data_IF_837046085230
#
_entry.id   IF_837046085230
#
_cell.length_a   1.000
_cell.length_b   1.000
_cell.length_c   1.000
_cell.angle_alpha   90.00
_cell.angle_beta   90.00
_cell.angle_gamma   90.00
#
_symmetry.space_group_name_H-M   'P 1'
#
loop_
_entity.id
_entity.type
_entity.pdbx_description
1 polymer ?
#
# COMPACT_ATOMS: atom_id res chain seq x y z
N UNK A 1 20.51 -12.82 -48.49
CA UNK A 1 19.39 -12.73 -47.95
C UNK A 1 18.65 -11.84 -46.72
N UNK A 2 17.88 -10.84 -47.14
CA UNK A 2 17.58 -10.48 -46.08
C UNK A 2 16.56 -10.71 -45.66
N UNK A 3 16.37 -11.41 -44.37
CA UNK A 3 15.04 -12.16 -43.38
C UNK A 3 13.76 -12.05 -43.76
N UNK A 4 13.58 -10.77 -44.98
CA UNK A 4 12.22 -10.43 -45.27
C UNK A 4 12.46 -10.17 -46.88
N UNK A 5 11.75 -11.11 -47.76
CA UNK A 5 11.90 -10.70 -49.46
C UNK A 5 11.65 -8.93 -49.72
N UNK A 6 12.22 -7.95 -49.32
CA UNK A 6 11.81 -7.03 -49.96
C UNK A 6 10.23 -6.23 -49.44
N UNK A 7 9.88 -6.64 -49.07
CA UNK A 7 8.39 -6.60 -48.42
C UNK A 7 8.33 -5.29 -47.54
N UNK A 8 7.70 -4.73 -47.48
CA UNK A 8 7.27 -3.21 -46.48
C UNK A 8 6.02 -3.55 -46.17
N UNK A 9 5.58 -3.17 -44.45
CA UNK A 9 6.68 -3.23 -43.52
C UNK A 9 6.91 -4.55 -43.05
N UNK A 10 8.54 -3.98 -42.61
CA UNK A 10 9.03 -5.65 -42.42
C UNK A 10 8.43 -6.38 -41.26
N UNK A 11 7.81 -5.77 -40.59
CA UNK A 11 6.56 -6.86 -39.40
C UNK A 11 5.14 -6.34 -39.59
N UNK A 12 4.73 -7.29 -40.81
CA UNK A 12 3.53 -7.02 -40.82
C UNK A 12 2.00 -7.37 -40.02
N UNK A 13 2.47 -7.29 -38.39
CA UNK A 13 1.47 -7.61 -37.31
C UNK A 13 1.34 -7.01 -36.85
N UNK A 14 -0.13 -6.74 -36.60
CA UNK A 14 -0.34 -5.78 -35.32
C UNK A 14 0.26 -5.43 -34.43
N UNK A 15 0.12 -4.55 -33.94
CA UNK A 15 0.65 -4.10 -32.40
C UNK A 15 0.27 -4.96 -31.40
N UNK A 16 0.84 -5.46 -30.22
CA UNK A 16 -0.07 -5.72 -28.99
C UNK A 16 -0.36 -4.63 -27.84
N UNK A 17 -1.46 -4.52 -27.77
CA UNK A 17 -1.62 -3.87 -26.60
C UNK A 17 -1.57 -4.29 -25.15
N UNK A 18 -1.16 -3.93 -24.10
CA UNK A 18 -0.43 -4.54 -22.78
C UNK A 18 -1.93 -4.72 -21.81
N UNK A 19 -2.46 -6.08 -21.53
CA UNK A 19 -3.78 -6.19 -21.19
C UNK A 19 -4.29 -5.53 -19.76
N UNK A 20 -3.47 -4.80 -19.06
CA UNK A 20 -3.11 -4.62 -17.76
C UNK A 20 -2.91 -2.66 -17.78
N UNK A 21 -3.00 -2.07 -16.64
CA UNK A 21 -2.61 -0.74 -15.83
C UNK A 21 -1.35 -1.71 -15.93
N UNK A 22 -0.10 -0.71 -16.36
CA UNK A 22 1.39 -0.49 -16.29
C UNK A 22 1.69 -0.49 -15.04
N UNK A 23 0.88 0.34 -14.25
CA UNK A 23 1.78 1.11 -13.01
C UNK A 23 0.80 -0.01 -12.09
N UNK A 24 -0.02 -0.49 -11.96
CA UNK A 24 -0.35 -2.04 -11.18
C UNK A 24 0.21 -3.16 -11.74
N UNK A 25 1.10 -3.19 -12.87
CA UNK A 25 2.31 -4.27 -13.00
C UNK A 25 3.00 -4.17 -12.63
N UNK A 26 3.34 -3.05 -12.53
CA UNK A 26 4.91 -3.12 -12.10
C UNK A 26 4.58 -2.79 -10.60
N UNK A 27 3.64 -2.33 -9.48
CA UNK A 27 3.44 -2.18 -8.30
C UNK A 27 3.64 -3.80 -8.41
N UNK A 28 2.71 -4.90 -8.32
CA UNK A 28 2.62 -6.07 -8.32
C UNK A 28 3.90 -6.81 -8.61
N UNK A 29 4.18 -6.49 -9.88
CA UNK A 29 6.11 -7.50 -9.68
C UNK A 29 7.03 -7.20 -8.98
N UNK A 30 7.21 -5.73 -8.63
CA UNK A 30 8.22 -5.72 -7.32
C UNK A 30 8.07 -6.05 -6.11
N UNK A 31 6.49 -6.09 -5.80
CA UNK A 31 6.30 -7.40 -4.41
C UNK A 31 6.48 -8.21 -4.26
N UNK A 32 5.76 -9.12 -5.56
CA UNK A 32 5.73 -10.70 -5.79
C UNK A 32 7.37 -11.20 -5.50
N UNK A 33 8.86 -9.86 -6.60
CA UNK A 33 9.98 -10.55 -6.43
C UNK A 33 10.29 -10.30 -5.04
N UNK A 34 9.83 -9.18 -4.24
CA UNK A 34 10.32 -9.36 -2.53
C UNK A 34 9.83 -10.33 -1.72
N UNK A 35 8.84 -10.63 -2.75
CA UNK A 35 8.23 -11.88 -1.40
C UNK A 35 8.93 -13.25 -1.46
N UNK A 36 9.30 -13.26 -3.81
CA UNK A 36 9.91 -14.57 -3.87
C UNK A 36 11.66 -14.35 -2.82
N UNK A 37 11.97 -13.50 -2.86
CA UNK A 37 13.54 -12.99 -2.12
C UNK A 37 13.55 -13.78 -0.89
N UNK A 38 11.98 -13.23 -0.37
CA UNK A 38 11.85 -13.79 1.41
C UNK A 38 11.97 -15.17 1.22
N UNK A 39 10.80 -15.57 0.29
CA UNK A 39 10.93 -17.38 0.65
C UNK A 39 12.09 -17.61 0.55
N UNK A 40 12.48 -17.59 -0.42
CA UNK A 40 14.49 -18.29 -0.93
C UNK A 40 15.03 -18.23 0.21
N UNK A 41 15.12 -16.50 1.41
CA UNK A 41 15.46 -16.68 2.69
C UNK A 41 15.02 -17.51 3.43
N UNK A 42 13.72 -18.15 3.63
CA UNK A 42 12.94 -18.56 4.58
C UNK A 42 13.74 -19.61 5.60
N UNK A 43 14.52 -20.65 4.54
CA UNK A 43 15.19 -21.59 5.05
C UNK A 43 16.20 -21.89 5.94
N UNK A 44 17.11 -20.35 5.78
CA UNK A 44 18.43 -19.81 6.49
C UNK A 44 17.45 -19.35 8.31
N UNK A 45 16.68 -19.03 8.27
CA UNK A 45 16.21 -18.97 9.86
C UNK A 45 15.65 -20.30 10.50
N UNK A 46 16.05 -20.05 11.59
CA UNK A 46 16.34 -20.92 12.09
C UNK A 46 14.81 -21.28 13.43
N UNK A 47 14.46 -22.32 13.44
CA UNK A 47 13.61 -22.85 14.80
C UNK A 47 12.45 -22.51 14.76
N UNK A 48 11.55 -22.07 15.65
CA UNK A 48 10.31 -21.97 15.13
C UNK A 48 9.38 -20.84 15.35
N UNK A 49 10.48 -19.80 15.30
CA UNK A 49 10.24 -18.35 15.10
C UNK A 49 10.09 -17.82 13.63
N UNK A 50 10.30 -19.01 12.58
CA UNK A 50 10.39 -18.73 11.19
C UNK A 50 8.65 -18.66 11.06
N UNK A 51 7.63 -19.22 11.61
CA UNK A 51 6.35 -18.74 11.15
C UNK A 51 6.41 -17.79 11.67
N UNK A 52 6.40 -17.33 12.59
CA UNK A 52 5.86 -15.63 13.10
C UNK A 52 7.10 -14.81 12.04
N UNK A 53 8.36 -14.59 11.71
CA UNK A 53 8.54 -13.87 10.80
C UNK A 53 8.30 -14.01 9.34
N UNK A 54 8.06 -15.22 9.17
CA UNK A 54 7.32 -15.16 7.38
C UNK A 54 5.83 -14.25 7.41
N UNK A 55 4.72 -14.39 8.37
CA UNK A 55 3.66 -14.10 8.80
C UNK A 55 3.65 -12.15 8.77
N UNK A 56 4.99 -12.16 9.57
CA UNK A 56 5.50 -10.28 9.92
C UNK A 56 5.52 -9.78 8.39
N UNK A 57 6.51 -10.53 7.36
CA UNK A 57 7.49 -10.05 6.40
C UNK A 57 5.84 -10.26 5.44
N UNK A 58 5.13 -11.07 5.23
CA UNK A 58 3.63 -10.75 4.39
C UNK A 58 3.10 -9.80 4.57
N UNK A 59 2.53 -9.97 5.67
CA UNK A 59 1.31 -8.77 5.99
C UNK A 59 2.55 -7.63 5.98
N UNK A 60 3.10 -7.44 6.94
CA UNK A 60 4.05 -6.04 6.37
C UNK A 60 3.90 -5.32 4.41
N UNK A 61 4.53 -6.46 3.69
CA UNK A 61 4.30 -6.26 2.19
C UNK A 61 3.11 -6.15 1.81
N UNK A 62 2.13 -6.63 2.23
CA UNK A 62 0.81 -6.57 1.64
C UNK A 62 0.15 -5.36 2.11
N UNK A 63 0.23 -4.93 3.31
CA UNK A 63 -0.09 -4.03 3.78
C UNK A 63 0.60 -2.53 2.74
N UNK A 64 2.16 -2.49 2.16
CA UNK A 64 2.66 -1.45 1.49
C UNK A 64 2.29 -2.05 0.03
N UNK A 65 2.11 -2.66 -0.69
CA UNK A 65 1.14 -2.82 -1.66
C UNK A 65 -0.04 -2.95 -1.76
N UNK A 66 -0.45 -2.47 -0.91
CA UNK A 66 -2.23 -2.20 -1.07
C UNK A 66 -2.09 -0.86 -0.79
N UNK A 67 -1.41 0.08 0.18
CA UNK A 67 -1.30 1.27 -0.11
C UNK A 67 -0.44 1.95 -1.54
N UNK A 68 0.67 1.64 -1.98
CA UNK A 68 0.81 2.04 -3.25
C UNK A 68 -0.44 1.62 -4.25
N UNK A 69 -0.78 0.61 -4.15
CA UNK A 69 -1.91 0.05 -5.58
C UNK A 69 -2.95 1.33 -5.35
N UNK A 70 -3.79 1.26 -4.24
CA UNK A 70 -4.78 2.69 -3.68
C UNK A 70 -4.38 3.93 -4.03
N UNK A 71 -3.24 4.10 -4.03
CA UNK A 71 -2.44 5.30 -4.36
C UNK A 71 -2.77 5.76 -6.24
N UNK A 72 -2.60 4.58 -6.65
CA UNK A 72 -2.53 4.67 -8.23
C UNK A 72 -3.86 4.55 -8.98
N UNK A 73 -4.55 3.45 -8.44
CA UNK A 73 -5.74 2.61 -8.50
C UNK A 73 -6.92 3.92 -9.05
N UNK A 74 -7.91 3.40 -10.04
CA UNK A 74 -9.07 4.21 -10.27
C UNK A 74 -10.50 3.79 -10.07
N UNK A 75 -10.33 2.97 -9.40
CA UNK A 75 -11.52 2.14 -8.86
C UNK A 75 -11.75 1.97 -7.40
N UNK A 76 -11.55 3.56 -7.00
CA UNK A 76 -12.32 4.25 -5.87
C UNK A 76 -14.03 4.49 -6.04
N UNK A 77 -14.62 5.14 -6.89
CA UNK A 77 -16.03 4.53 -7.15
C UNK A 77 -16.17 4.37 -8.82
N UNK A 78 -17.19 3.35 -9.09
CA UNK A 78 -17.21 2.70 -10.35
C UNK A 78 -18.63 2.59 -10.58
N UNK A 79 -19.02 2.96 -11.48
CA UNK A 79 -20.60 3.13 -12.30
C UNK A 79 -20.62 2.63 -13.53
N UNK A 80 -21.48 1.84 -14.23
CA UNK A 80 -21.64 1.30 -15.39
C UNK A 80 -23.33 1.32 -15.71
N UNK A 81 -23.18 1.70 -16.98
CA UNK A 81 -24.74 1.72 -17.79
C UNK A 81 -25.24 0.95 -19.22
N UNK A 82 -25.94 0.11 -19.38
CA UNK A 82 -25.79 -0.29 -21.07
C UNK A 82 -26.66 1.02 -21.27
N UNK A 83 -26.33 1.74 -22.41
CA UNK A 83 -27.53 2.64 -23.12
C UNK A 83 -27.51 2.60 -24.81
N UNK A 84 -28.34 2.39 -25.18
CA UNK A 84 -28.54 2.86 -26.90
C UNK A 84 -27.68 4.68 -26.64
N UNK A 85 -26.75 4.77 -27.47
CA UNK A 85 -26.86 6.24 -27.40
C UNK A 85 -25.50 6.85 -28.81
N UNK A 86 -26.03 7.73 -28.96
CA UNK A 86 -25.05 8.25 -30.39
C UNK A 86 -23.36 7.86 -30.28
N UNK A 87 -23.02 7.52 -31.05
CA UNK A 87 -21.33 7.30 -31.55
C UNK A 87 -20.58 8.14 -31.68
N UNK A 88 -20.66 8.51 -33.03
CA UNK A 88 -19.82 10.09 -34.02
C UNK A 88 -20.96 10.67 -34.55
N UNK A 89 -20.13 12.17 -34.08
CA UNK A 89 -20.41 13.13 -34.95
C UNK A 89 -20.54 13.31 -36.59
N UNK A 90 -21.90 13.66 -37.77
CA UNK A 90 -22.40 13.23 -39.06
C UNK A 90 -22.54 12.03 -38.94
N UNK A 91 -23.35 10.88 -38.25
CA UNK A 91 -23.90 9.77 -38.36
C UNK A 91 -24.84 10.24 -37.16
N UNK A 92 -26.24 9.02 -37.96
CA UNK A 92 -27.47 9.13 -37.02
C UNK A 92 -27.47 7.56 -36.10
N UNK A 93 -26.52 6.83 -36.50
CA UNK A 93 -26.49 5.75 -36.28
C UNK A 93 -26.34 5.60 -34.04
N UNK A 94 -27.05 4.73 -33.45
CA UNK A 94 -27.00 4.57 -32.43
C UNK A 94 -26.17 3.39 -32.33
N UNK A 95 -25.59 2.94 -30.96
CA UNK A 95 -24.48 2.02 -30.56
C UNK A 95 -25.36 1.32 -29.31
N UNK A 96 -25.37 0.16 -29.65
CA UNK A 96 -25.89 -0.46 -27.72
C UNK A 96 -23.71 -0.27 -27.03
N UNK A 97 -23.88 0.65 -26.31
CA UNK A 97 -22.75 0.30 -25.62
C UNK A 97 -22.82 0.39 -23.93
N UNK A 98 -21.92 -0.69 -23.49
CA UNK A 98 -21.82 -0.65 -22.02
C UNK A 98 -21.11 0.43 -21.68
N UNK A 99 -21.16 1.94 -20.85
CA UNK A 99 -20.35 3.10 -20.51
C UNK A 99 -19.99 2.54 -18.94
N UNK A 100 -18.99 2.71 -18.79
CA UNK A 100 -18.02 2.46 -17.47
C UNK A 100 -17.51 4.00 -17.00
N UNK A 101 -18.15 4.37 -15.93
CA UNK A 101 -17.11 5.62 -15.37
C UNK A 101 -16.65 5.43 -14.03
N UNK A 102 -15.47 5.41 -14.29
CA UNK A 102 -14.13 4.68 -13.36
C UNK A 102 -13.72 6.20 -12.31
N UNK A 103 -13.57 6.70 -11.36
CA UNK A 103 -13.11 7.52 -10.80
C UNK A 103 -12.20 7.46 -10.09
N UNK A 104 -10.89 7.74 -9.65
CA UNK A 104 -9.64 7.60 -9.04
C UNK A 104 -9.58 8.51 -8.41
N UNK A 105 -7.94 9.04 -7.29
CA UNK A 105 -7.94 10.12 -6.75
C UNK A 105 -7.52 11.28 -7.52
N UNK A 106 -6.46 10.75 -8.50
CA UNK A 106 -5.95 11.53 -9.94
C UNK A 106 -6.34 12.26 -11.26
N UNK A 107 -8.11 11.43 -11.43
CA UNK A 107 -8.73 11.41 -12.33
C UNK A 107 -9.50 10.66 -12.60
N UNK A 108 -10.30 10.48 -14.10
CA UNK A 108 -11.21 10.17 -13.96
C UNK A 108 -11.24 8.86 -15.40
N UNK A 109 -11.53 7.54 -15.69
CA UNK A 109 -11.50 6.81 -16.81
C UNK A 109 -12.94 6.74 -17.06
N UNK A 110 -13.31 7.07 -18.19
CA UNK A 110 -14.41 7.13 -19.23
C UNK A 110 -14.20 5.36 -20.02
N UNK A 111 -15.02 4.23 -19.94
CA UNK A 111 -14.89 2.96 -20.77
C UNK A 111 -16.36 2.79 -22.20
N UNK A 112 -15.98 3.02 -22.79
CA UNK A 112 -17.51 2.72 -23.92
C UNK A 112 -16.71 1.33 -24.38
N UNK A 113 -17.49 0.31 -24.26
CA UNK A 113 -17.73 -1.39 -25.03
C UNK A 113 -18.88 -1.05 -25.32
N UNK A 114 -18.83 -2.01 -26.89
CA UNK A 114 -19.62 -2.21 -27.54
C UNK A 114 -20.36 -3.57 -27.12
N UNK A 115 -21.90 -3.52 -27.35
CA UNK A 115 -22.26 -4.99 -27.10
C UNK A 115 -23.28 -5.29 -28.19
N UNK A 116 -22.73 -6.16 -29.20
CA UNK A 116 -20.91 -6.66 -28.89
C UNK A 116 -20.14 -5.57 -29.58
N UNK A 117 -19.32 -5.81 -29.38
CA UNK A 117 -17.95 -5.18 -29.49
C UNK A 117 -17.72 -4.48 -30.94
N UNK A 118 -17.77 -5.50 -32.18
CA UNK A 118 -17.90 -4.63 -33.00
C UNK A 118 -19.33 -4.61 -33.60
N UNK A 119 -19.32 -3.48 -33.75
CA UNK A 119 -20.63 -2.04 -34.54
C UNK A 119 -20.37 -1.51 -35.15
N UNK A 120 -21.57 -0.96 -36.22
CA UNK A 120 -21.07 -0.27 -37.22
C UNK A 120 -19.64 -0.58 -38.54
N UNK A 121 -19.39 -1.80 -38.33
CA UNK A 121 -17.67 -1.66 -39.26
C UNK A 121 -16.45 -1.52 -37.96
N UNK A 122 -16.76 -1.15 -36.90
CA UNK A 122 -15.96 -0.01 -36.07
C UNK A 122 -15.68 -1.32 -34.70
N UNK A 123 -14.61 -1.14 -34.05
CA UNK A 123 -13.87 -2.03 -32.81
C UNK A 123 -14.33 -1.21 -31.93
N UNK A 124 -15.39 -0.91 -30.93
CA UNK A 124 -16.07 0.21 -29.99
C UNK A 124 -15.39 -0.56 -28.39
N UNK A 125 -14.05 -0.83 -28.02
CA UNK A 125 -13.51 -0.74 -26.81
C UNK A 125 -12.32 0.30 -26.69
N UNK A 126 -12.88 1.53 -26.38
CA UNK A 126 -12.60 2.77 -25.88
C UNK A 126 -12.66 2.74 -24.13
N UNK A 127 -11.12 3.38 -23.91
CA UNK A 127 -10.20 3.46 -22.44
C UNK A 127 -10.15 4.89 -22.03
N UNK A 128 -10.85 5.79 -22.47
CA UNK A 128 -9.61 7.12 -21.89
C UNK A 128 -10.21 7.79 -20.46
N UNK A 129 -8.27 8.31 -20.75
CA UNK A 129 -8.50 8.91 -19.18
C UNK A 129 -8.24 10.88 -18.89
N UNK A 130 -9.21 11.68 -18.15
CA UNK A 130 -9.04 12.53 -17.97
C UNK A 130 -8.05 12.99 -16.23
N UNK A 131 -7.18 13.59 -15.85
CA UNK A 131 -6.50 13.64 -15.40
C UNK A 131 -6.56 14.86 -15.01
N UNK A 132 -6.85 15.48 -13.19
CA UNK A 132 -7.51 16.64 -12.66
C UNK A 132 -6.05 16.71 -11.50
N UNK A 133 -4.83 15.97 -11.52
CA UNK A 133 -3.18 16.30 -10.81
C UNK A 133 -2.91 17.50 -10.55
N UNK A 134 -2.08 17.85 -9.68
CA UNK A 134 -1.44 19.27 -9.80
C UNK A 134 -1.06 19.69 -10.88
N UNK A 135 -0.29 18.70 -11.74
CA UNK A 135 0.42 19.12 -13.11
C UNK A 135 -0.49 18.96 -14.13
N UNK A 136 -1.60 18.12 -13.89
CA UNK A 136 -2.24 18.22 -15.16
C UNK A 136 -3.49 18.90 -15.22
N UNK A 137 -3.82 19.96 -16.55
CA UNK A 137 -5.05 20.71 -17.05
C UNK A 137 -5.71 19.70 -17.61
N UNK A 138 -7.04 19.46 -16.66
CA UNK A 138 -8.24 18.51 -17.48
C UNK A 138 -9.33 19.41 -18.73
N UNK A 139 -9.11 20.58 -18.14
CA UNK A 139 -9.69 21.36 -19.41
C UNK A 139 -8.97 21.21 -20.95
N UNK A 140 -7.60 21.02 -20.65
CA UNK A 140 -6.61 21.27 -22.08
C UNK A 140 -6.87 19.75 -22.46
N UNK A 141 -7.02 18.90 -22.00
CA UNK A 141 -7.15 16.94 -21.96
C UNK A 141 -8.17 16.83 -22.29
N UNK A 142 -9.75 17.93 -22.02
CA UNK A 142 -10.89 17.62 -22.61
C UNK A 142 -10.97 18.38 -24.16
N UNK A 143 -10.04 19.37 -24.39
CA UNK A 143 -10.07 19.67 -25.25
C UNK A 143 -9.39 19.11 -26.57
N UNK A 144 -7.92 18.86 -26.26
CA UNK A 144 -7.69 17.70 -26.73
C UNK A 144 -8.29 16.50 -27.20
N UNK A 145 -9.27 15.70 -26.44
CA UNK A 145 -10.12 14.68 -26.36
C UNK A 145 -11.20 15.04 -27.70
N UNK A 146 -11.78 16.70 -27.63
CA UNK A 146 -12.63 17.45 -28.65
C UNK A 146 -11.52 17.09 -29.58
N UNK A 147 -10.20 17.39 -29.87
CA UNK A 147 -9.77 17.69 -31.27
C UNK A 147 -9.55 16.56 -31.62
N UNK A 148 -9.36 15.28 -31.02
CA UNK A 148 -9.15 13.77 -31.55
C UNK A 148 -10.88 13.65 -31.74
N UNK A 149 -11.94 13.80 -31.65
CA UNK A 149 -13.20 13.62 -32.30
C UNK A 149 -13.57 12.29 -31.02
N UNK A 150 -13.26 11.84 -30.02
CA UNK A 150 -13.39 11.11 -29.35
C UNK A 150 -15.27 10.89 -29.63
N UNK A 151 -15.77 9.33 -28.96
CA UNK A 151 -17.06 9.23 -29.15
C UNK A 151 -17.87 9.92 -28.47
N UNK A 152 -19.21 10.34 -28.63
CA UNK A 152 -19.98 11.64 -27.72
C UNK A 152 -20.13 11.09 -26.54
N UNK A 153 -20.42 9.60 -26.04
CA UNK A 153 -21.13 9.15 -24.95
C UNK A 153 -19.34 9.49 -23.77
N UNK A 154 -18.23 9.46 -24.39
CA UNK A 154 -17.38 9.60 -23.38
C UNK A 154 -16.96 11.38 -23.47
N UNK A 155 -17.35 12.29 -24.46
CA UNK A 155 -16.99 13.52 -24.14
C UNK A 155 -18.06 13.64 -23.31
N UNK A 156 -19.66 13.78 -23.19
CA UNK A 156 -20.53 14.16 -22.48
C UNK A 156 -20.43 13.75 -21.14
N UNK A 157 -19.69 12.45 -20.62
CA UNK A 157 -19.16 12.38 -19.64
C UNK A 157 -17.67 13.22 -18.67
N UNK A 158 -17.24 13.25 -19.86
CA UNK A 158 -16.16 14.17 -19.47
C UNK A 158 -16.56 15.66 -19.10
N UNK A 159 -17.45 16.28 -19.83
CA UNK A 159 -17.62 17.33 -19.72
C UNK A 159 -18.06 17.75 -18.36
N UNK A 160 -18.96 16.88 -17.97
CA UNK A 160 -19.54 16.84 -16.34
C UNK A 160 -18.32 16.77 -15.26
N UNK A 161 -17.11 16.65 -15.35
CA UNK A 161 -15.84 17.07 -14.95
C UNK A 161 -14.89 18.36 -15.04
N UNK A 162 -15.79 19.01 -16.08
CA UNK A 162 -14.57 20.30 -16.40
C UNK A 162 -14.73 21.19 -15.28
N UNK A 163 -14.39 22.40 -15.27
CA UNK A 163 -14.02 23.27 -14.26
C UNK A 163 -15.57 24.02 -14.71
N UNK A 164 -15.95 24.50 -15.99
CA UNK A 164 -16.65 25.25 -16.19
C UNK A 164 -17.95 24.83 -15.81
N UNK A 165 -18.15 23.49 -15.63
CA UNK A 165 -19.22 22.85 -15.54
C UNK A 165 -20.57 23.28 -14.59
N UNK A 166 -21.28 23.14 -15.05
CA UNK A 166 -22.56 24.02 -13.97
C UNK A 166 -22.65 22.90 -12.68
N UNK A 167 -22.23 21.70 -12.54
CA UNK A 167 -22.14 20.15 -11.53
C UNK A 167 -21.00 20.89 -10.51
N UNK A 168 -20.13 21.04 -11.27
CA UNK A 168 -19.15 21.71 -9.78
C UNK A 168 -18.08 20.61 -9.14
N UNK A 169 -18.32 19.10 -10.10
CA UNK A 169 -18.15 17.81 -9.22
C UNK A 169 -16.52 17.94 -9.45
N UNK A 170 -15.92 18.46 -10.70
CA UNK A 170 -14.79 18.32 -10.71
C UNK A 170 -13.97 18.97 -9.77
N UNK A 171 -13.96 20.26 -8.54
CA UNK A 171 -13.60 20.46 -7.90
C UNK A 171 -13.84 19.66 -6.50
N UNK A 172 -14.74 19.41 -6.54
CA UNK A 172 -15.18 18.81 -5.11
C UNK A 172 -14.40 17.16 -5.24
N UNK A 173 -14.24 16.36 -6.28
CA UNK A 173 -13.17 15.19 -6.15
C UNK A 173 -11.55 15.53 -6.64
N UNK A 174 -11.28 16.73 -6.99
CA UNK A 174 -10.26 17.15 -7.08
C UNK A 174 -9.55 17.16 -5.88
N UNK A 175 -9.83 18.39 -4.69
CA UNK A 175 -9.66 18.69 -3.67
C UNK A 175 -10.23 17.42 -2.53
N UNK A 176 -10.88 16.64 -2.99
CA UNK A 176 -11.00 15.52 -2.11
C UNK A 176 -9.97 14.24 -1.95
N UNK A 177 -9.72 14.31 -3.56
CA UNK A 177 -8.40 13.21 -4.12
C UNK A 177 -7.43 13.97 -3.83
N UNK A 178 -7.08 14.70 -3.93
CA UNK A 178 -5.29 15.37 -3.26
C UNK A 178 -5.11 15.06 -1.71
N UNK A 179 -6.44 15.21 -0.90
CA UNK A 179 -6.34 14.83 0.38
C UNK A 179 -5.95 13.79 0.40
N UNK A 180 -6.87 12.60 0.39
CA UNK A 180 -6.97 11.43 0.55
C UNK A 180 -5.49 11.03 -0.34
N UNK A 181 -5.08 11.47 -1.65
CA UNK A 181 -3.50 11.09 -1.98
C UNK A 181 -2.45 11.75 -0.51
N UNK A 182 -2.46 12.70 -0.45
CA UNK A 182 -2.00 13.01 0.79
C UNK A 182 -1.72 12.15 2.06
N UNK A 183 -2.86 12.18 2.56
CA UNK A 183 -3.03 10.91 3.44
C UNK A 183 -2.32 9.70 3.43
N UNK A 184 -2.41 9.19 2.03
CA UNK A 184 -1.56 8.03 1.74
C UNK A 184 -0.61 7.91 1.24
N UNK A 185 0.19 8.93 0.63
CA UNK A 185 1.33 9.21 1.08
C UNK A 185 2.25 9.32 1.93
N UNK A 186 1.64 9.57 3.27
CA UNK A 186 1.85 9.77 4.76
C UNK A 186 2.03 8.76 5.42
N UNK A 187 0.90 7.33 4.82
CA UNK A 187 0.18 6.50 5.56
C UNK A 187 1.75 5.62 4.63
N UNK A 188 1.68 5.42 4.00
CA UNK A 188 3.18 4.72 3.08
C UNK A 188 4.36 5.41 3.62
N UNK A 189 4.94 6.20 4.10
CA UNK A 189 6.19 6.47 4.83
C UNK A 189 5.73 5.92 6.61
N UNK A 190 5.03 6.45 7.01
CA UNK A 190 4.58 5.26 8.33
C UNK A 190 4.58 4.29 8.30
N UNK A 191 4.28 3.66 7.28
CA UNK A 191 4.26 2.21 7.29
C UNK A 191 5.66 1.83 6.89
N UNK A 192 6.33 2.57 5.97
CA UNK A 192 8.17 1.76 6.09
C UNK A 192 8.85 2.19 7.29
N UNK A 193 8.51 3.22 8.09
CA UNK A 193 8.81 3.28 9.44
C UNK A 193 8.79 2.75 10.52
N UNK A 194 7.39 2.23 10.16
CA UNK A 194 7.19 0.95 10.94
C UNK A 194 7.45 -0.13 11.14
N UNK A 195 7.71 -0.54 9.31
CA UNK A 195 8.96 -1.90 8.90
C UNK A 195 10.04 -1.64 9.90
N UNK A 196 10.53 -0.34 9.39
CA UNK A 196 11.99 -0.54 10.22
C UNK A 196 12.25 -0.22 11.49
N UNK A 197 11.63 0.46 12.42
CA UNK A 197 11.11 0.10 14.10
C UNK A 197 11.27 -1.47 14.48
N UNK A 198 10.22 -2.42 13.69
CA UNK A 198 9.69 -3.83 13.88
C UNK A 198 11.34 -4.10 13.57
N UNK A 199 12.33 -3.81 12.91
CA UNK A 199 13.24 -4.30 12.65
C UNK A 199 14.32 -4.30 13.91
N UNK A 200 14.47 -3.24 14.58
CA UNK A 200 14.92 -3.18 15.75
C UNK A 200 14.37 -3.47 17.02
N UNK A 201 15.24 -3.52 18.04
CA UNK A 201 14.23 -3.71 19.22
C UNK A 201 13.47 -2.94 19.68
N UNK A 202 12.86 -1.42 19.13
CA UNK A 202 11.77 -0.74 19.77
C UNK A 202 10.65 -0.87 19.16
N UNK A 203 10.01 -2.16 19.87
CA UNK A 203 8.91 -2.29 18.88
C UNK A 203 7.71 -1.47 19.52
N UNK A 204 7.50 -1.12 20.51
CA UNK A 204 5.95 -0.02 21.06
C UNK A 204 6.11 0.97 19.59
N UNK A 205 7.57 1.90 19.50
CA UNK A 205 6.66 2.93 18.60
C UNK A 205 6.51 2.43 17.14
N UNK A 206 7.20 0.70 17.10
CA UNK A 206 6.53 0.57 15.87
C UNK A 206 5.43 0.30 15.55
N UNK A 207 4.89 -0.05 17.03
CA UNK A 207 3.26 -0.30 17.08
C UNK A 207 2.66 1.30 16.93
N UNK A 208 2.81 2.03 17.79
CA UNK A 208 2.41 3.51 17.82
C UNK A 208 2.13 3.85 15.97
N UNK A 209 3.53 3.57 14.84
CA UNK A 209 3.59 4.01 14.01
C UNK A 209 2.50 3.42 12.80
N UNK A 210 2.42 1.96 13.21
CA UNK A 210 1.19 1.32 12.82
C UNK A 210 -0.10 1.83 12.57
N UNK A 211 -0.41 2.24 13.75
CA UNK A 211 -1.69 3.08 14.02
C UNK A 211 -1.92 4.09 13.78
N UNK A 212 -0.71 5.00 13.46
CA UNK A 212 -0.56 6.04 12.90
C UNK A 212 -0.92 5.93 11.55
N UNK A 213 -0.37 4.83 10.94
CA UNK A 213 -0.67 4.81 9.16
C UNK A 213 -2.03 3.92 8.94
N UNK A 214 -2.44 3.51 9.87
CA UNK A 214 -4.19 2.51 10.24
C UNK A 214 -5.13 4.21 9.92
N UNK A 215 -4.91 4.99 11.08
CA UNK A 215 -5.79 6.48 11.41
C UNK A 215 -5.63 6.75 9.49
N UNK A 216 -4.64 7.29 9.49
CA UNK A 216 -3.97 8.06 7.83
C UNK A 216 -5.06 7.25 6.74
N UNK A 217 -5.21 5.99 6.75
CA UNK A 217 -5.77 5.81 5.62
C UNK A 217 -7.51 5.48 6.06
N UNK A 218 -7.82 5.58 7.25
CA UNK A 218 -9.29 5.45 7.56
C UNK A 218 -9.38 6.96 6.83
N UNK A 219 -8.63 8.00 7.66
CA UNK A 219 -8.58 9.44 6.94
C UNK A 219 -9.10 9.99 5.45
N UNK A 220 -7.98 9.12 4.93
CA UNK A 220 -8.14 9.05 3.29
C UNK A 220 -9.96 8.78 2.99
N UNK A 221 -10.15 7.96 3.70
CA UNK A 221 -11.59 7.50 3.25
C UNK A 221 -12.55 8.59 3.48
N UNK A 222 -12.37 9.16 4.78
CA UNK A 222 -13.46 10.17 5.09
C UNK A 222 -13.08 11.28 4.27
N UNK A 223 -12.34 11.67 3.41
CA UNK A 223 -11.80 12.71 2.72
C UNK A 223 -12.86 12.11 1.37
N UNK A 224 -12.63 10.78 0.63
CA UNK A 224 -13.14 10.26 -0.23
C UNK A 224 -14.72 10.12 -0.36
N UNK A 225 -15.05 9.89 1.03
CA UNK A 225 -16.73 10.10 1.36
C UNK A 225 -17.33 10.99 1.36
N UNK A 226 -16.92 12.28 2.11
CA UNK A 226 -17.58 13.56 2.36
C UNK A 226 -17.92 14.11 0.64
N UNK A 227 -16.86 14.16 -0.22
CA UNK A 227 -17.15 14.28 -1.94
C UNK A 227 -17.86 13.96 -2.69
N UNK A 228 -18.41 12.34 -2.02
CA UNK A 228 -19.29 11.49 -2.62
C UNK A 228 -20.42 11.79 -2.00
N UNK A 229 -20.60 12.07 -1.11
CA UNK A 229 -22.27 12.71 -0.43
C UNK A 229 -22.16 14.34 -0.32
N UNK A 230 -21.69 14.79 -1.35
CA UNK A 230 -21.72 16.37 -2.19
C UNK A 230 -23.64 15.94 -3.02
N UNK A 231 -24.00 17.04 -3.61
CA UNK A 231 -25.27 16.99 -4.44
C UNK A 231 -24.76 16.99 -5.64
N UNK A 232 -25.12 15.85 -6.55
CA UNK A 232 -24.05 15.39 -8.21
C UNK A 232 -25.29 15.69 -8.93
N UNK A 233 -24.97 16.59 -9.60
CA UNK A 233 -25.75 16.30 -10.98
C UNK A 233 -26.08 14.54 -11.67
N UNK A 234 -27.21 14.21 -11.93
CA UNK A 234 -27.20 13.03 -12.76
C UNK A 234 -26.71 13.20 -14.14
N UNK A 235 -25.75 12.22 -14.08
CA UNK A 235 -25.53 11.75 -15.55
C UNK A 235 -26.71 10.50 -16.30
N UNK A 236 -27.09 11.00 -17.45
CA UNK A 236 -28.37 10.30 -18.33
C UNK A 236 -27.87 9.73 -19.65
N UNK A 237 -28.25 9.19 -19.72
CA UNK A 237 -28.08 8.70 -21.23
C UNK A 237 -29.66 8.24 -21.80
N UNK A 238 -30.18 9.23 -22.36
CA UNK A 238 -31.60 8.84 -22.98
C UNK A 238 -32.76 8.39 -21.24
N UNK A 239 -32.72 6.78 -21.36
CA UNK A 239 -33.45 6.82 -20.19
C UNK A 239 -32.98 6.21 -19.24
N UNK A 240 -31.90 5.63 -19.14
CA UNK A 240 -30.46 5.01 -18.02
C UNK A 240 -30.07 6.38 -16.98
N UNK A 241 -29.99 6.16 -16.15
CA UNK A 241 -29.22 6.72 -15.01
C UNK A 241 -27.70 6.04 -14.88
N UNK A 242 -26.77 6.57 -14.57
CA UNK A 242 -25.40 6.10 -14.83
C UNK A 242 -25.33 6.58 -12.98
N UNK A 243 -25.22 5.44 -11.98
CA UNK A 243 -25.31 5.37 -10.60
C UNK A 243 -23.57 4.40 -10.63
N UNK A 244 -22.93 5.55 -9.66
CA UNK A 244 -21.78 5.47 -9.09
C UNK A 244 -21.66 5.03 -7.60
N UNK A 245 -21.32 3.44 -7.60
CA UNK A 245 -20.92 2.73 -6.06
C UNK A 245 -19.19 2.83 -5.76
N UNK A 246 -19.38 2.65 -4.47
CA UNK A 246 -17.96 2.54 -3.82
C UNK A 246 -17.52 1.18 -4.69
N UNK A 247 -15.96 1.20 -5.18
CA UNK A 247 -15.36 0.62 -5.63
C UNK A 247 -14.09 -0.26 -5.06
N UNK A 248 -13.90 -1.21 -5.56
CA UNK A 248 -12.89 -2.34 -4.99
C UNK A 248 -11.97 -1.86 -4.11
N UNK A 249 -11.28 -0.53 -4.31
CA UNK A 249 -10.15 0.11 -3.34
C UNK A 249 -10.69 0.92 -2.50
N UNK A 250 -11.93 1.07 -2.19
CA UNK A 250 -12.63 1.92 -1.31
C UNK A 250 -12.81 0.62 -0.08
N UNK A 251 -13.06 -0.36 -0.47
CA UNK A 251 -12.91 -1.77 0.41
C UNK A 251 -11.98 -2.18 1.01
N UNK A 252 -10.99 -2.42 0.19
CA UNK A 252 -9.48 -2.49 0.45
C UNK A 252 -8.99 -1.88 0.88
N UNK A 253 -8.93 -0.59 0.94
CA UNK A 253 -8.50 0.57 2.02
C UNK A 253 -9.30 0.42 3.50
N UNK A 254 -10.40 -0.12 3.50
CA UNK A 254 -10.60 -0.23 4.91
C UNK A 254 -10.62 -1.35 5.83
N UNK A 255 -10.69 -2.44 5.21
CA UNK A 255 -9.88 -3.65 5.71
C UNK A 255 -8.89 -3.81 5.84
N UNK A 256 -7.71 -2.93 5.20
CA UNK A 256 -6.61 -3.22 5.41
C UNK A 256 -5.71 -1.87 6.57
N UNK A 257 -7.12 -0.94 6.34
CA UNK A 257 -6.94 0.33 7.47
C UNK A 257 -7.22 -0.25 9.09
N UNK A 258 -8.25 -1.21 9.04
CA UNK A 258 -9.29 -1.66 9.91
C UNK A 258 -8.10 -2.90 10.29
N UNK A 259 -7.16 -3.97 9.58
CA UNK A 259 -6.18 -4.78 10.03
C UNK A 259 -4.69 -4.14 11.09
N UNK A 260 -4.18 -2.95 10.13
CA UNK A 260 -3.77 -2.39 10.45
C UNK A 260 -3.90 -1.17 12.08
N UNK A 261 -5.05 -1.03 12.21
CA UNK A 261 -5.34 -0.71 13.45
C UNK A 261 -5.69 -2.07 14.52
N UNK A 262 -6.30 -2.70 14.00
CA UNK A 262 -6.04 -4.52 14.96
C UNK A 262 -4.63 -4.84 15.58
N UNK A 263 -3.85 -4.79 14.38
CA UNK A 263 -2.37 -5.17 14.62
C UNK A 263 -1.55 -4.34 15.73
N UNK A 264 -1.77 -2.95 15.30
CA UNK A 264 -1.16 -1.66 16.04
C UNK A 264 -1.59 -2.00 17.57
N UNK A 265 -2.86 -2.26 17.70
CA UNK A 265 -3.45 -2.00 19.09
C UNK A 265 -2.95 -3.34 19.71
N UNK A 266 -3.18 -4.51 19.17
CA UNK A 266 -2.64 -5.89 19.60
C UNK A 266 -1.16 -5.46 20.08
N UNK A 267 0.08 -4.90 19.43
CA UNK A 267 1.11 -5.15 19.92
C UNK A 267 1.76 -3.88 21.01
N UNK A 268 0.99 -3.05 20.97
CA UNK A 268 0.33 -1.89 22.68
C UNK A 268 -0.20 -2.94 23.62
N UNK A 269 -1.07 -3.83 23.75
CA UNK A 269 -1.45 -4.37 24.53
C UNK A 269 -0.82 -5.18 25.04
N UNK A 270 0.07 -6.15 23.98
CA UNK A 270 0.70 -7.23 24.30
C UNK A 270 2.45 -6.18 25.04
N UNK A 271 2.63 -6.06 24.39
CA UNK A 271 4.09 -4.78 25.26
C UNK A 271 3.53 -4.35 26.49
N UNK A 272 2.19 -4.23 26.87
CA UNK A 272 1.92 -3.80 28.14
C UNK A 272 1.97 -4.75 28.98
N UNK A 273 1.11 -6.13 28.89
CA UNK A 273 0.58 -7.34 29.42
C UNK A 273 1.84 -8.27 29.54
N UNK A 274 2.31 -8.25 28.72
CA UNK A 274 3.83 -9.56 28.28
C UNK A 274 4.72 -8.88 27.57
N UNK A 275 5.45 -8.42 28.09
CA UNK A 275 6.34 -7.30 27.32
C UNK A 275 7.86 -8.91 26.46
N UNK A 276 7.85 -9.99 27.64
CA UNK A 276 8.77 -11.30 27.41
C UNK A 276 8.50 -12.07 26.20
N UNK A 277 6.65 -12.15 26.38
CA UNK A 277 6.03 -13.15 25.03
C UNK A 277 6.37 -12.52 23.95
N UNK A 278 6.22 -11.03 24.01
CA UNK A 278 6.06 -10.02 22.53
C UNK A 278 7.81 -9.97 22.25
N UNK A 279 9.40 -10.34 22.92
CA UNK A 279 10.06 -10.10 22.97
C UNK A 279 10.44 -11.77 22.26
N UNK A 280 9.86 -12.45 22.48
CA UNK A 280 10.09 -13.94 21.88
C UNK A 280 9.04 -13.99 20.57
N UNK A 281 8.19 -13.57 20.43
CA UNK A 281 7.21 -13.77 18.83
C UNK A 281 8.74 -12.47 18.36
N UNK A 282 8.89 -11.95 18.58
CA UNK A 282 10.12 -10.94 17.51
C UNK A 282 11.28 -11.64 17.45
N UNK A 283 11.59 -12.98 18.23
CA UNK A 283 12.75 -13.24 17.98
C UNK A 283 13.54 -12.76 18.64
N UNK A 284 13.89 -11.91 19.50
CA UNK A 284 14.78 -10.45 20.18
C UNK A 284 15.57 -11.71 21.67
N UNK A 285 15.18 -12.39 21.90
CA UNK A 285 15.54 -13.54 23.05
C UNK A 285 16.88 -14.23 22.72
N UNK A 286 16.83 -14.87 22.08
CA UNK A 286 17.91 -15.39 20.91
C UNK A 286 19.71 -14.82 21.06
N UNK A 287 19.36 -13.12 20.65
CA UNK A 287 20.80 -12.78 20.60
C UNK A 287 20.83 -12.00 21.98
N UNK A 288 20.28 -11.97 22.89
CA UNK A 288 20.89 -12.13 24.81
C UNK A 288 22.10 -13.12 24.88
N UNK A 289 20.94 -14.33 24.89
CA UNK A 289 22.44 -15.97 24.73
C UNK A 289 23.72 -16.17 24.20
N UNK A 290 23.88 -15.26 23.08
CA UNK A 290 25.30 -15.04 22.53
C UNK A 290 26.14 -14.23 23.33
N UNK A 291 25.66 -13.14 23.85
CA UNK A 291 26.48 -11.77 24.32
C UNK A 291 26.72 -12.61 25.78
N UNK A 292 25.94 -13.16 27.11
CA UNK A 292 25.73 -13.59 27.60
C UNK A 292 27.15 -15.17 27.55
N UNK A 293 27.24 -15.76 26.64
CA UNK A 293 28.22 -16.71 26.19
C UNK A 293 29.55 -16.67 26.31
N UNK A 294 29.69 -15.36 25.52
CA UNK A 294 30.89 -14.48 25.19
C UNK A 294 31.51 -13.89 26.17
N UNK A 295 30.97 -13.42 27.19
CA UNK A 295 31.02 -12.36 28.11
C UNK A 295 31.70 -13.80 29.67
N UNK A 296 31.06 -15.29 29.60
CA UNK A 296 31.35 -15.95 30.74
C UNK A 296 32.37 -16.46 30.07
N UNK A 297 32.78 -16.41 29.25
CA UNK A 297 34.07 -17.22 28.31
C UNK A 297 35.70 -16.45 28.92
N UNK A 298 35.43 -15.25 29.72
CA UNK A 298 36.81 -14.18 29.99
C UNK A 298 36.91 -14.41 31.78
N UNK A 299 36.02 -14.90 32.51
CA UNK A 299 36.42 -14.98 33.91
C UNK A 299 37.44 -16.06 34.04
N UNK A 300 38.53 -15.91 34.98
CA UNK A 300 39.07 -16.62 35.05
C UNK A 300 38.88 -17.60 35.98
N UNK A 301 39.05 -18.88 36.12
CA UNK A 301 38.21 -19.83 36.85
C UNK A 301 38.77 -19.78 38.56
N UNK A 302 37.40 -19.54 38.97
CA UNK A 302 37.72 -19.72 40.49
C UNK A 302 38.60 -20.75 41.24
N UNK A 303 39.76 -20.76 41.99
CA UNK A 303 39.92 -21.64 42.47
C UNK A 303 38.98 -22.77 43.50
N UNK A 304 38.88 -24.21 43.07
CA UNK A 304 37.81 -25.22 43.90
C UNK A 304 39.08 -25.04 45.39
N UNK A 305 38.04 -25.35 46.73
CA UNK A 305 38.05 -24.94 47.77
C UNK A 305 37.96 -26.32 48.50
N UNK A 306 39.50 -27.23 48.48
CA UNK A 306 39.23 -28.12 49.36
C UNK A 306 40.26 -27.73 50.51
N UNK A 307 40.10 -27.33 52.02
CA UNK A 307 39.97 -27.96 52.75
C UNK A 307 41.65 -27.76 53.92
N UNK A 308 42.15 -27.08 54.31
CA UNK A 308 42.59 -27.70 55.65
C UNK A 308 42.80 -26.90 56.59
N UNK A 309 42.66 -26.56 57.94
CA UNK A 309 43.34 -25.75 59.01
C UNK A 309 43.96 -25.88 59.27
N UNK A 310 44.77 -24.68 59.30
CA UNK A 310 45.98 -23.46 60.10
C UNK A 310 45.62 -22.43 60.57
N UNK A 311 45.40 -22.13 61.94
CA UNK A 311 45.69 -21.93 63.10
C UNK A 311 46.23 -20.21 62.73
N UNK A 312 45.66 -19.26 62.89
CA UNK A 312 46.78 -18.02 63.38
C UNK A 312 45.94 -16.77 63.32
N UNK A 313 45.99 -16.23 64.96
CA UNK A 313 45.22 -15.20 65.43
C UNK A 313 46.48 -14.20 65.46
N UNK A 314 45.91 -12.56 65.21
CA UNK A 314 47.01 -11.61 65.28
C UNK A 314 47.55 -11.24 66.81
N UNK A 315 49.03 -10.85 66.50
CA UNK A 315 49.86 -10.00 67.29
C UNK A 315 49.43 -8.78 67.93
N UNK A 316 49.06 -8.48 68.80
CA UNK A 316 49.57 -7.21 69.63
C UNK A 316 48.25 -6.60 70.42
N UNK A 317 48.71 -7.26 71.43
CA UNK A 317 49.16 -5.77 73.05
C UNK A 317 49.51 -6.34 74.20
N UNK A 318 50.11 -5.22 74.97
CA UNK A 318 51.34 -5.70 75.92
C UNK A 318 50.36 -5.32 77.22
N UNK A 319 50.78 -6.17 78.34
CA UNK A 319 51.31 -5.78 79.64
C UNK A 319 51.90 -6.63 80.29
N UNK A 320 53.18 -6.26 80.59
CA UNK A 320 54.13 -6.35 81.67
C UNK A 320 54.46 -6.75 82.64
N UNK A 321 55.20 -7.21 84.10
CA UNK A 321 55.62 -7.79 84.92
C UNK A 321 56.12 -9.16 85.23
N UNK A 322 57.47 -9.16 85.45
CA UNK A 322 58.02 -8.60 86.94
C UNK A 322 59.57 -9.67 86.61
N UNK A 323 61.09 -8.51 86.47
CA UNK A 323 62.20 -9.06 87.52
C UNK A 323 62.47 -10.47 87.93
N UNK A 324 63.65 -10.09 87.44
CA UNK A 324 64.93 -10.54 88.49
C UNK A 324 66.86 -10.87 87.97
N UNK A 325 67.26 -9.93 88.44
CA UNK A 325 68.76 -10.27 88.12
C UNK A 325 69.78 -11.59 86.81
N UNK A 326 70.54 -10.72 86.70
CA UNK A 326 72.39 -10.49 87.14
C UNK A 326 72.80 -9.92 86.26
#
# INVERSE_FOLDING_TARGET
MTLWNGSFPFYPGANACFPFDTTWAVIVSVFLSLLATFIIILPGIRGRGRLFWFLRVVTGLFVGAVVLTIQFTRDWETGWVTANTSYKSFSHVLVNADIGLHIGLAGVNVTLVGNPVNQVNEIIDYNERFSWSFDADYDHSYGEGLRKGLPSPILYVAEKFTTQSPCSMHRQYRISGHYASLTLWMAFCTWLISILLFSMPILLYGGYMLLLTAALMLFSLLFFFTARNTPKCPIQFGTASLKTDYGGSFWLTLATGLLCLLLGLSVIILHSMQPEKLKLVFNLDERKGEEEVWDKSYLPAKPSSSTQDVLMVPLGELCEVTATQL
#
